data_IF_427104901602
#
_entry.id   IF_427104901602
#
_cell.length_a   1.000
_cell.length_b   1.000
_cell.length_c   1.000
_cell.angle_alpha   90.00
_cell.angle_beta   90.00
_cell.angle_gamma   90.00
#
_symmetry.space_group_name_H-M   'P 1'
#
loop_
_entity.id
_entity.type
_entity.pdbx_description
1 polymer ?
#
# COMPACT_ATOMS: atom_id res chain seq x y z
N UNK A 1 1.43 -10.24 -13.58
CA UNK A 1 3.07 -9.97 -13.22
C UNK A 1 3.09 -10.04 -11.99
N UNK A 2 1.88 -10.64 -10.96
CA UNK A 2 2.58 -11.31 -9.31
C UNK A 2 2.03 -13.17 -9.64
N UNK A 3 3.13 -13.77 -8.96
CA UNK A 3 3.15 -14.52 -8.68
C UNK A 3 1.33 -15.51 -7.98
N UNK A 4 0.98 -16.75 -7.82
CA UNK A 4 -0.27 -16.74 -7.17
C UNK A 4 0.37 -16.97 -5.94
N UNK A 5 1.18 -17.10 -5.38
CA UNK A 5 1.69 -17.79 -4.18
C UNK A 5 2.63 -16.39 -3.20
N UNK A 6 2.28 -15.19 -4.23
CA UNK A 6 2.51 -13.86 -3.60
C UNK A 6 2.73 -13.54 -1.79
N UNK A 7 4.13 -13.58 -1.71
CA UNK A 7 4.31 -13.57 -0.16
C UNK A 7 4.28 -11.40 0.13
N UNK A 8 3.39 -11.30 0.93
CA UNK A 8 3.34 -9.76 1.18
C UNK A 8 2.92 -9.55 2.63
N UNK A 9 4.16 -8.16 2.87
CA UNK A 9 4.18 -8.16 4.43
C UNK A 9 4.21 -6.24 4.27
N UNK A 10 2.97 -6.00 5.36
CA UNK A 10 2.60 -4.84 5.15
C UNK A 10 2.80 -3.81 6.28
N UNK A 11 2.58 -2.51 6.58
CA UNK A 11 2.77 -1.67 7.54
C UNK A 11 1.97 -2.24 8.80
N UNK A 12 1.95 -2.23 10.38
CA UNK A 12 1.01 -2.79 11.33
C UNK A 12 1.05 -4.63 11.25
N UNK A 13 2.40 -4.66 11.01
CA UNK A 13 2.33 -6.68 10.94
C UNK A 13 1.36 -6.92 10.05
N UNK A 14 1.08 -6.58 9.49
CA UNK A 14 -0.14 -7.55 8.14
C UNK A 14 0.87 -8.06 7.40
N UNK A 15 0.31 -9.53 7.09
CA UNK A 15 1.21 -10.78 6.87
C UNK A 15 0.00 -11.22 6.00
N UNK A 16 -0.07 -10.87 4.16
CA UNK A 16 -0.78 -12.27 3.49
C UNK A 16 -0.03 -13.06 2.42
N UNK A 17 -0.53 -14.55 2.40
CA UNK A 17 0.06 -15.13 1.30
C UNK A 17 -0.91 -15.47 0.48
N UNK A 18 -0.65 -15.50 -0.53
CA UNK A 18 -1.57 -15.79 -1.83
C UNK A 18 -2.16 -14.31 -2.42
N UNK A 19 -2.21 -14.17 -3.90
CA UNK A 19 -2.37 -13.22 -4.15
C UNK A 19 -3.86 -13.00 -4.11
N UNK A 20 -4.45 -13.90 -3.82
CA UNK A 20 -6.16 -13.69 -3.57
C UNK A 20 -5.94 -12.47 -2.69
N UNK A 21 -5.45 -13.00 -1.46
CA UNK A 21 -5.46 -12.03 0.00
C UNK A 21 -5.13 -10.81 -0.94
N UNK A 22 -3.77 -10.51 -1.09
CA UNK A 22 -3.31 -9.49 -1.28
C UNK A 22 -4.19 -8.60 -2.17
N UNK A 23 -5.28 -8.78 -3.41
CA UNK A 23 -5.93 -8.09 -3.84
C UNK A 23 -7.15 -7.75 -3.30
N UNK A 24 -7.45 -8.64 -2.21
CA UNK A 24 -8.47 -8.14 -1.28
C UNK A 24 -8.15 -6.85 -0.78
N UNK A 25 -6.61 -7.03 0.08
CA UNK A 25 -6.72 -5.89 0.88
C UNK A 25 -6.55 -4.58 -0.25
N UNK A 26 -5.97 -4.93 -1.04
CA UNK A 26 -5.89 -3.70 -1.88
C UNK A 26 -7.12 -2.77 -2.41
N UNK A 27 -8.04 -4.16 -2.43
CA UNK A 27 -9.48 -3.54 -2.23
C UNK A 27 -10.54 -2.56 -1.44
N UNK A 28 -9.94 -3.18 -0.11
CA UNK A 28 -10.07 -2.70 0.84
C UNK A 28 -9.64 -1.00 0.77
N UNK A 29 -8.33 -0.55 0.76
CA UNK A 29 -7.60 0.74 0.51
C UNK A 29 -8.42 1.33 -0.63
N UNK A 30 -8.67 0.80 -1.51
CA UNK A 30 -9.75 1.86 -2.49
C UNK A 30 -10.93 1.86 -2.51
N UNK A 31 -11.49 1.11 -1.33
CA UNK A 31 -12.93 1.76 -0.81
C UNK A 31 -12.89 2.63 0.16
N UNK A 32 -12.16 2.92 1.00
CA UNK A 32 -11.77 3.98 1.73
C UNK A 32 -11.25 5.52 0.97
N UNK A 33 -10.46 4.73 0.01
CA UNK A 33 -10.08 5.98 -0.68
C UNK A 33 -10.24 5.94 -2.30
N UNK A 34 -11.51 6.43 -3.01
CA UNK A 34 -11.80 6.07 -4.04
C UNK A 34 -11.55 6.94 -4.88
N UNK A 35 -11.21 8.22 -4.71
CA UNK A 35 -10.28 9.14 -5.16
C UNK A 35 -8.76 9.09 -5.19
N UNK A 36 -8.42 8.26 -4.42
CA UNK A 36 -6.77 8.11 -4.26
C UNK A 36 -5.85 8.28 -5.87
N UNK A 37 -4.99 9.33 -5.46
CA UNK A 37 -3.52 9.12 -6.36
C UNK A 37 -2.62 9.04 -5.81
N UNK A 38 -1.48 8.36 -6.49
CA UNK A 38 -0.28 7.98 -6.36
C UNK A 38 0.63 8.54 -7.01
N UNK A 39 1.83 9.11 -6.38
CA UNK A 39 3.27 9.36 -7.01
C UNK A 39 3.87 8.99 -6.65
N UNK A 40 5.21 8.44 -8.23
CA UNK A 40 6.13 7.78 -7.07
C UNK A 40 7.46 9.29 -7.68
N UNK A 41 7.78 9.02 -6.07
CA UNK A 41 8.83 9.45 -6.28
C UNK A 41 10.01 9.50 -6.47
N UNK A 42 10.70 8.23 -5.97
CA UNK A 42 12.30 7.68 -6.37
C UNK A 42 12.24 6.00 -6.90
N UNK A 43 12.29 5.57 -7.29
CA UNK A 43 12.86 4.05 -7.72
C UNK A 43 14.60 3.72 -7.84
N UNK A 44 14.51 2.74 -6.77
CA UNK A 44 15.76 1.78 -7.09
C UNK A 44 15.85 0.78 -6.75
N UNK A 45 16.87 -0.05 -8.00
CA UNK A 45 17.02 -1.49 -7.74
C UNK A 45 18.31 -1.76 -8.11
N UNK A 46 18.54 -3.39 -7.49
CA UNK A 46 19.64 -4.15 -7.44
C UNK A 46 19.58 -5.25 -7.91
N UNK A 47 20.03 -6.29 -8.63
CA UNK A 47 20.07 -6.77 -8.91
C UNK A 47 20.75 -7.59 -10.55
N UNK A 48 20.18 -8.70 -10.84
CA UNK A 48 20.66 -9.00 -12.09
C UNK A 48 19.89 -10.23 -12.86
N UNK A 49 19.16 -10.44 -13.77
CA UNK A 49 18.74 -11.67 -14.62
C UNK A 49 18.71 -13.26 -13.76
N UNK A 50 20.18 -13.14 -13.61
CA UNK A 50 20.24 -14.63 -13.06
C UNK A 50 20.03 -14.86 -11.40
N UNK A 51 20.07 -13.70 -10.66
CA UNK A 51 20.02 -13.73 -9.27
C UNK A 51 18.05 -13.48 -9.09
N UNK A 52 17.76 -12.38 -10.15
CA UNK A 52 16.39 -11.85 -9.38
C UNK A 52 16.92 -10.42 -9.24
N UNK A 53 15.39 -9.63 -9.10
CA UNK A 53 15.57 -8.07 -8.81
C UNK A 53 15.36 -7.46 -7.51
N UNK A 54 15.81 -6.68 -7.00
CA UNK A 54 14.96 -5.99 -5.61
C UNK A 54 14.89 -4.59 -6.31
N UNK A 55 13.42 -4.36 -6.11
CA UNK A 55 13.00 -3.04 -6.57
C UNK A 55 12.50 -2.57 -5.42
N UNK A 56 12.75 -1.13 -5.33
CA UNK A 56 12.32 -0.26 -3.98
C UNK A 56 11.59 0.89 -4.75
N UNK A 57 10.67 1.76 -4.30
CA UNK A 57 10.08 2.56 -4.66
C UNK A 57 9.42 3.53 -3.38
N UNK A 58 9.99 4.66 -3.28
CA UNK A 58 9.75 5.95 -2.62
C UNK A 58 8.30 6.43 -2.93
N UNK A 59 7.17 6.59 -2.74
CA UNK A 59 6.02 7.25 -2.71
C UNK A 59 5.07 8.06 -2.09
N UNK A 60 4.49 8.99 -2.97
CA UNK A 60 3.54 9.90 -2.08
C UNK A 60 2.12 9.36 -2.54
N UNK A 61 0.75 9.59 -1.65
CA UNK A 61 -0.55 9.87 -2.52
C UNK A 61 -1.09 10.19 -1.65
N UNK A 62 -2.34 11.09 -2.13
CA UNK A 62 -3.35 11.89 -1.19
C UNK A 62 -4.97 11.38 -1.98
N UNK A 63 -5.68 11.32 -0.56
CA UNK A 63 -7.34 10.85 -0.59
C UNK A 63 -7.88 11.53 0.28
N UNK A 64 -9.14 11.31 -0.05
CA UNK A 64 -10.34 11.01 0.94
C UNK A 64 -11.33 10.14 1.37
N UNK A 65 -11.30 9.89 2.92
CA UNK A 65 -11.86 9.14 2.92
C UNK A 65 -12.93 9.06 3.04
N UNK A 66 -13.88 8.59 1.73
CA UNK A 66 -15.13 8.89 1.69
C UNK A 66 -15.84 7.44 1.74
N UNK A 67 -15.23 6.27 1.95
CA UNK A 67 -15.56 5.19 1.88
C UNK A 67 -15.13 4.20 3.17
N UNK A 68 -16.76 2.86 3.45
CA UNK A 68 -16.15 2.17 4.75
C UNK A 68 -15.43 1.25 4.08
N UNK A 69 -14.50 0.88 4.84
CA UNK A 69 -12.90 0.04 4.43
C UNK A 69 -12.38 -0.55 5.73
N UNK A 70 -10.68 -0.11 4.85
CA UNK A 70 -10.29 -0.58 6.05
C UNK A 70 -10.21 -0.15 6.95
N UNK A 71 -10.39 1.50 7.17
CA UNK A 71 -10.65 2.31 8.22
C UNK A 71 -12.06 3.01 8.87
N UNK A 72 -12.81 1.97 8.50
CA UNK A 72 -14.34 1.65 8.91
C UNK A 72 -15.17 3.05 8.04
N UNK A 73 -15.95 3.89 9.08
CA UNK A 73 -16.67 4.86 8.69
C UNK A 73 -15.93 6.10 8.19
N UNK A 74 -16.63 6.44 6.60
CA UNK A 74 -16.40 6.93 5.98
C UNK A 74 -15.88 8.98 6.67
N UNK A 75 -14.94 9.45 7.16
CA UNK A 75 -14.57 10.78 7.74
C UNK A 75 -14.54 12.19 7.16
N UNK A 76 -14.65 11.95 5.42
CA UNK A 76 -14.61 12.90 4.80
C UNK A 76 -13.19 13.53 5.08
N UNK A 77 -12.21 12.96 5.59
CA UNK A 77 -10.89 13.43 5.91
C UNK A 77 -9.76 13.46 4.57
N UNK A 78 -9.43 14.65 4.54
CA UNK A 78 -8.37 15.03 3.08
C UNK A 78 -6.86 14.30 3.80
N UNK A 79 -6.75 13.34 2.83
CA UNK A 79 -5.42 12.30 3.94
C UNK A 79 -4.46 12.62 3.11
N UNK A 80 -3.46 12.40 3.90
CA UNK A 80 -1.79 12.48 3.20
C UNK A 80 -0.84 11.30 3.68
N UNK A 81 -0.90 10.24 2.18
CA UNK A 81 -0.07 9.12 2.41
C UNK A 81 1.36 9.18 2.05
N UNK A 82 2.55 8.61 2.51
CA UNK A 82 3.82 8.23 2.16
C UNK A 82 4.31 6.93 2.61
N UNK A 83 5.26 6.52 1.45
CA UNK A 83 5.60 5.08 2.00
C UNK A 83 6.46 4.98 0.58
N UNK A 84 7.30 3.51 1.24
CA UNK A 84 8.07 3.06 0.48
C UNK A 84 7.35 1.09 0.33
N UNK A 85 7.70 0.21 -0.88
CA UNK A 85 7.48 -0.46 -1.18
C UNK A 85 9.10 -1.07 -1.86
N UNK A 86 8.93 -2.40 -1.55
CA UNK A 86 9.94 -2.96 -1.98
C UNK A 86 9.27 -4.38 -3.16
N UNK A 87 9.80 -4.98 -3.99
CA UNK A 87 9.49 -5.51 -4.62
C UNK A 87 10.81 -6.81 -5.08
N UNK A 88 10.51 -8.03 -5.06
CA UNK A 88 11.36 -9.35 -5.09
C UNK A 88 10.72 -9.61 -6.64
N UNK A 89 11.52 -9.66 -7.82
CA UNK A 89 10.89 -10.00 -8.81
C UNK A 89 11.99 -10.94 -9.79
N UNK A 90 11.70 -12.37 -9.87
CA UNK A 90 12.30 -13.47 -10.58
C UNK A 90 11.53 -13.28 -11.82
N UNK A 91 12.22 -13.73 -12.57
CA UNK A 91 11.77 -14.46 -14.27
C UNK A 91 10.64 -13.42 -14.62
N UNK A 92 10.42 -12.32 -14.50
CA UNK A 92 9.69 -11.01 -14.93
C UNK A 92 8.50 -11.45 -13.90
N UNK A 93 8.52 -11.99 -12.74
CA UNK A 93 6.97 -12.19 -12.19
C UNK A 93 7.56 -11.44 -10.56
N UNK A 94 6.34 -11.10 -10.01
CA UNK A 94 6.50 -10.25 -8.55
C UNK A 94 6.06 -11.10 -7.34
N UNK A 95 7.36 -11.98 -6.88
CA UNK A 95 6.85 -12.91 -5.67
C UNK A 95 7.06 -13.03 -4.12
N UNK A 96 7.12 -11.28 -4.05
CA UNK A 96 7.26 -10.97 -2.61
C UNK A 96 7.59 -9.16 -2.39
N UNK A 97 6.12 -8.67 -1.33
CA UNK A 97 6.31 -7.34 -1.65
C UNK A 97 6.17 -6.95 -0.23
N UNK A 98 7.17 -6.08 0.21
CA UNK A 98 7.15 -5.32 1.62
C UNK A 98 6.25 -3.86 1.40
N UNK A 99 6.07 -3.60 2.47
CA UNK A 99 5.42 -2.02 2.10
C UNK A 99 4.98 -1.46 3.61
N UNK A 100 5.60 -0.51 3.49
CA UNK A 100 5.93 0.47 4.80
C UNK A 100 5.01 2.06 4.69
N UNK A 101 4.30 2.10 5.53
CA UNK A 101 3.74 3.52 5.00
C UNK A 101 3.44 4.23 6.23
N UNK A 102 2.91 5.49 6.52
CA UNK A 102 2.53 6.56 7.26
C UNK A 102 1.32 6.17 7.82
N UNK A 103 0.90 4.57 8.49
CA UNK A 103 -0.52 4.68 8.90
C UNK A 103 -1.50 5.30 10.14
N UNK A 104 0.00 5.42 10.98
CA UNK A 104 -0.23 5.48 12.36
C UNK A 104 -0.43 7.23 12.28
N UNK A 105 -0.12 8.04 11.35
CA UNK A 105 -0.15 9.30 10.73
C UNK A 105 -1.25 9.58 10.29
N UNK A 106 -2.11 8.15 9.35
CA UNK A 106 -3.21 8.57 8.40
C UNK A 106 -4.77 8.57 9.42
N UNK A 107 -3.91 7.34 10.46
CA UNK A 107 -5.04 7.11 11.79
C UNK A 107 -5.18 8.43 12.17
N UNK A 108 -4.38 9.46 12.16
CA UNK A 108 -4.26 10.23 13.08
C UNK A 108 -5.30 11.89 12.68
N UNK A 109 -4.84 11.47 11.32
CA UNK A 109 -5.89 12.68 10.13
C UNK A 109 -7.19 12.27 10.44
N UNK A 110 -7.53 11.24 9.82
CA UNK A 110 -8.99 10.46 9.94
C UNK A 110 -9.92 10.82 11.47
N UNK A 111 -8.97 10.54 12.62
CA UNK A 111 -9.53 10.87 13.99
C UNK A 111 -9.49 12.16 14.22
N UNK A 112 -8.76 12.97 13.68
CA UNK A 112 -8.77 14.71 13.99
C UNK A 112 -10.66 15.18 13.13
N UNK A 113 -10.13 14.72 11.79
CA UNK A 113 -11.59 14.91 11.14
C UNK A 113 -12.67 14.11 11.71
N UNK A 114 -13.02 13.12 12.29
CA UNK A 114 -14.08 12.64 13.27
C UNK A 114 -14.50 13.64 14.48
N UNK A 115 -13.49 14.52 14.76
CA UNK A 115 -13.79 15.51 16.14
C UNK A 115 -14.33 16.65 15.92
N UNK A 116 -14.02 17.00 14.64
CA UNK A 116 -14.67 18.52 13.85
C UNK A 116 -16.17 18.17 13.74
N UNK A 117 -16.46 16.96 13.60
CA UNK A 117 -17.94 16.95 13.38
C UNK A 117 -18.99 17.33 14.42
#
# INVERSE_FOLDING_TARGET
>A
CYVDNLKFEGTTNRLFEGLNAYKSYVQTIRTAFPDLTLQVDEVYWMGNEHDGWLISARWSAEGTHLGDGIYKKPSNASCQLWGITQWRVSSGLIEAEWQLFNEFDLIMQITKARKKI
#
